data_IF_152538498089
#
_entry.id   IF_152538498089
#
_cell.length_a   1.000
_cell.length_b   1.000
_cell.length_c   1.000
_cell.angle_alpha   90.00
_cell.angle_beta   90.00
_cell.angle_gamma   90.00
#
_symmetry.space_group_name_H-M   'P 1'
#
loop_
_entity.id
_entity.type
_entity.pdbx_description
1 polymer ?
#
# COMPACT_ATOMS: atom_id res chain seq x y z
N UNK A 1 -9.58 7.23 7.04
CA UNK A 1 -9.70 6.41 5.96
C UNK A 1 -8.18 5.84 5.23
N UNK A 2 -7.72 6.94 4.43
CA UNK A 2 -6.40 6.90 3.84
C UNK A 2 -5.24 7.18 4.90
N UNK A 3 -5.39 7.42 6.06
CA UNK A 3 -3.89 7.70 6.80
C UNK A 3 -3.98 6.30 7.56
N UNK A 4 -4.99 5.29 7.35
CA UNK A 4 -5.13 4.02 7.98
C UNK A 4 -4.21 2.70 7.00
N UNK A 5 -4.42 3.40 5.90
CA UNK A 5 -4.21 2.33 4.85
C UNK A 5 -2.74 2.94 4.62
N UNK A 6 -2.28 3.78 5.10
CA UNK A 6 -0.63 3.63 4.81
C UNK A 6 0.15 3.60 5.75
N UNK A 7 -0.70 3.57 6.92
CA UNK A 7 -0.31 3.47 8.37
C UNK A 7 0.05 1.42 8.40
N UNK A 8 -1.12 1.14 7.79
CA UNK A 8 -0.69 -0.41 8.00
C UNK A 8 0.16 -0.58 6.90
N UNK A 9 0.24 -0.20 5.91
CA UNK A 9 1.29 -0.61 4.80
C UNK A 9 2.67 -0.21 5.71
N UNK A 10 2.78 0.96 6.09
CA UNK A 10 3.96 1.48 6.83
C UNK A 10 4.57 0.06 8.00
N UNK A 11 3.81 0.14 8.75
CA UNK A 11 3.99 -1.06 9.58
C UNK A 11 4.18 -2.50 9.62
N UNK A 12 3.74 -3.10 8.04
CA UNK A 12 3.85 -4.27 7.29
C UNK A 12 5.54 -4.14 6.51
N UNK A 13 5.85 -3.03 6.19
CA UNK A 13 7.41 -3.09 5.52
C UNK A 13 8.26 -3.26 6.90
N UNK A 14 7.86 -2.34 7.67
CA UNK A 14 8.97 -2.41 9.07
C UNK A 14 9.12 -3.72 9.44
N UNK A 15 8.20 -4.63 9.33
CA UNK A 15 8.34 -5.98 9.96
C UNK A 15 9.14 -6.37 8.73
N UNK A 16 8.62 -6.77 7.66
CA UNK A 16 9.71 -7.05 6.12
C UNK A 16 9.74 -6.13 5.34
N UNK A 17 10.90 -5.59 5.00
CA UNK A 17 10.96 -4.91 3.70
C UNK A 17 11.00 -5.02 2.04
N UNK A 18 10.47 -6.33 2.18
CA UNK A 18 10.20 -7.23 0.55
C UNK A 18 8.98 -7.67 0.59
N UNK A 19 8.03 -7.01 1.24
CA UNK A 19 6.72 -7.54 1.21
C UNK A 19 5.53 -6.37 0.60
N UNK A 20 4.91 -7.38 0.19
CA UNK A 20 4.08 -6.80 -1.23
C UNK A 20 2.76 -7.52 -0.47
N UNK A 21 1.98 -6.02 -0.74
CA UNK A 21 0.34 -6.25 -0.10
C UNK A 21 -0.60 -6.05 -1.21
N UNK A 22 -1.06 -7.39 -0.79
CA UNK A 22 -2.20 -8.23 -1.88
C UNK A 22 -3.62 -7.04 -1.77
N UNK A 23 -4.11 -7.39 -3.44
CA UNK A 23 -5.10 -6.63 -3.23
C UNK A 23 -6.35 -7.31 -2.79
N UNK A 24 -6.57 -8.21 -2.09
CA UNK A 24 -7.23 -9.29 -1.54
C UNK A 24 -6.99 -8.42 -0.09
N UNK A 25 -5.98 -8.70 0.56
CA UNK A 25 -5.79 -7.67 2.01
C UNK A 25 -6.28 -6.58 2.31
N UNK A 26 -6.41 -5.82 1.13
CA UNK A 26 -7.08 -4.32 1.63
C UNK A 26 -7.97 -4.21 1.11
N UNK A 27 -8.50 -5.11 0.43
CA UNK A 27 -10.19 -5.04 0.41
C UNK A 27 -11.00 -5.94 1.22
N UNK A 28 -10.44 -7.22 2.31
CA UNK A 28 -10.91 -6.94 3.26
C UNK A 28 -11.16 -6.15 4.25
N UNK A 29 -9.25 -5.83 4.57
CA UNK A 29 -9.05 -4.52 5.75
C UNK A 29 -9.92 -3.50 5.33
N UNK A 30 -9.86 -2.83 4.74
CA UNK A 30 -10.59 -1.79 4.20
C UNK A 30 -11.55 -1.47 3.22
N UNK A 31 -12.30 -2.42 2.73
CA UNK A 31 -13.46 -2.65 1.91
C UNK A 31 -13.13 -1.16 0.59
N UNK A 32 -11.72 -1.14 -0.13
CA UNK A 32 -11.21 -0.38 -1.26
C UNK A 32 -11.63 -1.28 -2.43
N UNK A 33 -11.74 -1.12 -3.44
CA UNK A 33 -11.74 -1.98 -4.84
C UNK A 33 -10.04 -1.76 -4.80
N UNK A 34 -10.09 -2.87 -5.68
CA UNK A 34 -8.49 -2.29 -6.75
C UNK A 34 -7.93 -1.77 -6.98
N UNK A 35 -8.78 -1.01 -8.26
CA UNK A 35 -9.05 0.30 -8.68
C UNK A 35 -8.99 1.21 -7.67
N UNK A 36 -9.13 1.38 -6.62
CA UNK A 36 -9.53 2.71 -5.99
C UNK A 36 -7.88 2.31 -4.79
N UNK A 37 -7.48 1.36 -4.54
CA UNK A 37 -6.07 1.07 -4.27
C UNK A 37 -4.93 1.44 -4.89
N UNK A 38 -5.10 1.00 -6.31
CA UNK A 38 -3.73 1.90 -7.11
C UNK A 38 -4.20 3.27 -7.35
N UNK A 39 -5.63 3.60 -7.47
CA UNK A 39 -5.74 4.95 -7.40
C UNK A 39 -4.96 6.17 -6.27
N UNK A 40 -5.07 5.94 -4.96
CA UNK A 40 -5.36 5.80 -3.51
C UNK A 40 -3.93 5.85 -3.91
N UNK A 41 -2.81 4.90 -4.02
CA UNK A 41 -1.37 4.38 -3.79
C UNK A 41 -0.98 5.66 -4.85
N UNK A 42 -0.79 5.73 -5.87
CA UNK A 42 -0.46 6.53 -7.37
C UNK A 42 -0.47 8.08 -7.18
N UNK A 43 -1.66 8.15 -6.00
CA UNK A 43 -2.27 10.32 -5.75
C UNK A 43 -1.15 10.72 -4.37
N UNK A 44 -1.26 9.64 -3.32
CA UNK A 44 -0.72 9.32 -2.34
C UNK A 44 0.38 9.32 -1.34
N UNK A 45 1.07 8.27 -2.05
CA UNK A 45 2.17 7.31 -1.02
C UNK A 45 3.41 8.23 -0.94
N UNK A 46 3.70 9.24 -2.13
CA UNK A 46 5.14 10.03 -1.80
C UNK A 46 4.39 11.02 -0.21
N UNK A 47 3.35 11.33 -0.10
CA UNK A 47 3.06 12.31 1.49
C UNK A 47 3.61 11.34 2.45
N UNK A 48 3.92 9.91 2.31
CA UNK A 48 4.44 8.56 3.60
C UNK A 48 5.20 8.50 3.09
N UNK A 49 5.77 8.74 2.15
CA UNK A 49 7.15 8.59 2.16
C UNK A 49 7.60 7.28 1.71
N UNK A 50 6.33 6.68 0.46
CA UNK A 50 6.85 5.34 0.14
C UNK A 50 6.89 5.17 -1.01
N UNK A 51 7.50 4.68 -2.07
CA UNK A 51 7.71 4.40 -3.55
C UNK A 51 6.61 2.98 -3.57
N UNK A 52 5.73 3.10 -4.51
CA UNK A 52 5.06 1.60 -4.64
C UNK A 52 5.85 1.21 -5.92
N UNK A 53 5.58 -0.53 -6.06
CA UNK A 53 5.64 -1.08 -7.55
C UNK A 53 4.10 -2.15 -7.57
N UNK A 54 3.65 -1.77 -8.61
CA UNK A 54 2.57 -2.29 -8.94
C UNK A 54 2.41 -3.48 -9.17
N UNK A 55 2.26 -4.70 -9.24
CA UNK A 55 1.92 -5.80 -9.87
C UNK A 55 0.44 -6.38 -10.57
N UNK A 56 0.00 -6.98 -10.98
CA UNK A 56 -1.28 -7.70 -10.97
C UNK A 56 -1.68 -8.53 -10.01
N UNK A 57 -1.01 -8.62 -8.72
CA UNK A 57 -1.63 -9.13 -7.75
C UNK A 57 -1.55 -8.82 -6.54
N UNK A 58 -0.12 -7.93 -6.68
CA UNK A 58 0.01 -6.95 -5.48
C UNK A 58 0.44 -5.84 -5.39
N UNK A 59 1.41 -5.03 -4.66
CA UNK A 59 1.99 -3.55 -4.79
C UNK A 59 2.38 -4.05 -3.39
N UNK A 60 3.98 -3.36 -3.97
CA UNK A 60 5.77 -3.42 -2.82
C UNK A 60 5.39 -2.63 -2.56
N UNK A 61 6.24 -1.99 -1.45
CA UNK A 61 6.43 -0.63 -1.01
C UNK A 61 7.72 -0.51 -0.86
N UNK A 62 8.49 0.33 -0.68
CA UNK A 62 9.84 1.20 -0.50
C UNK A 62 9.73 2.40 0.23
N UNK A 63 10.48 2.61 1.46
CA UNK A 63 10.56 3.91 2.08
C UNK A 63 11.45 4.71 1.13
N UNK A 64 11.24 5.87 0.89
CA UNK A 64 12.15 6.52 0.37
C UNK A 64 12.76 7.55 1.74
N UNK A 65 13.87 7.99 1.59
CA UNK A 65 14.91 8.62 2.55
C UNK A 65 14.59 10.18 2.14
#
# INVERSE_FOLDING_TARGET
MKKNIFDHISIAIDQNPSMGISYQEINEKFAISNAGFIELVKSESWRYKLRPTITKDCIFFRKIK
#
